data_IF_695174763625
#
_entry.id   IF_695174763625
#
_cell.length_a   1.000
_cell.length_b   1.000
_cell.length_c   1.000
_cell.angle_alpha   90.00
_cell.angle_beta   90.00
_cell.angle_gamma   90.00
#
_symmetry.space_group_name_H-M   'P 1'
#
loop_
_entity.id
_entity.type
_entity.pdbx_description
1 polymer ?
#
# COMPACT_ATOMS: atom_id res chain seq x y z
N UNK A 1 6.12 29.63 -18.60
CA UNK A 1 5.36 28.85 -18.85
C UNK A 1 5.24 27.26 -19.42
N UNK A 2 6.25 27.62 -20.41
CA UNK A 2 6.81 25.98 -20.99
C UNK A 2 6.83 24.99 -19.99
N UNK A 3 8.12 25.90 -19.01
CA UNK A 3 8.54 25.07 -17.90
C UNK A 3 7.43 24.05 -17.01
N UNK A 4 6.78 25.10 -16.56
CA UNK A 4 5.25 24.71 -15.92
C UNK A 4 4.58 23.17 -16.88
N UNK A 5 4.50 23.49 -17.65
CA UNK A 5 3.76 22.44 -18.71
C UNK A 5 4.78 20.69 -18.78
N UNK A 6 6.14 21.26 -18.82
CA UNK A 6 6.76 20.31 -18.84
C UNK A 6 6.99 19.17 -17.37
N UNK A 7 7.23 20.35 -16.31
CA UNK A 7 7.15 19.63 -15.24
C UNK A 7 5.37 18.73 -14.89
N UNK A 8 4.66 19.27 -15.31
CA UNK A 8 3.14 18.62 -14.90
C UNK A 8 3.05 17.48 -15.89
N UNK A 9 3.70 17.90 -16.82
CA UNK A 9 3.68 16.33 -17.99
C UNK A 9 4.69 15.10 -17.29
N UNK A 10 5.55 15.71 -16.69
CA UNK A 10 6.16 14.42 -16.04
C UNK A 10 5.54 14.37 -15.12
N UNK A 11 5.02 14.61 -13.85
CA UNK A 11 4.45 14.42 -12.97
C UNK A 11 3.07 13.20 -13.23
N UNK A 12 2.20 13.94 -14.32
CA UNK A 12 1.30 12.90 -14.86
C UNK A 12 1.61 11.66 -15.29
N UNK A 13 3.03 11.60 -16.30
CA UNK A 13 3.19 10.82 -16.93
C UNK A 13 3.85 9.36 -15.83
N UNK A 14 4.08 10.25 -14.77
CA UNK A 14 4.81 9.67 -13.44
C UNK A 14 3.61 8.88 -12.69
N UNK A 15 2.45 9.66 -12.23
CA UNK A 15 1.36 9.33 -11.68
C UNK A 15 0.38 7.77 -12.25
N UNK A 16 0.65 8.13 -13.63
CA UNK A 16 -0.27 6.86 -14.70
C UNK A 16 0.96 5.58 -14.95
N UNK A 17 1.82 6.19 -14.85
CA UNK A 17 2.89 4.57 -14.95
C UNK A 17 3.24 3.87 -13.81
N UNK A 18 3.47 4.68 -12.58
CA UNK A 18 4.30 3.58 -11.54
C UNK A 18 3.28 4.12 -10.42
N UNK A 19 1.68 3.91 -10.77
CA UNK A 19 0.93 4.13 -9.75
C UNK A 19 1.25 4.60 -8.20
N UNK A 20 1.71 5.65 -8.29
CA UNK A 20 2.04 6.77 -7.51
C UNK A 20 1.46 6.29 -6.31
N UNK A 21 -0.28 6.17 -6.55
CA UNK A 21 -1.28 5.97 -5.48
C UNK A 21 -0.80 4.90 -4.48
N UNK A 22 -0.23 3.38 -5.19
CA UNK A 22 0.11 2.17 -4.57
C UNK A 22 1.34 2.75 -3.29
N UNK A 23 2.34 3.21 -3.63
CA UNK A 23 3.35 3.70 -3.27
C UNK A 23 3.17 4.69 -1.86
N UNK A 24 2.59 5.51 -2.02
CA UNK A 24 1.44 6.99 -0.99
C UNK A 24 1.06 5.69 -0.06
N UNK A 25 -0.12 5.01 -0.47
CA UNK A 25 -1.14 4.33 0.58
C UNK A 25 -0.09 3.25 1.17
N UNK A 26 0.71 2.42 1.05
CA UNK A 26 1.35 2.08 1.42
C UNK A 26 2.52 2.08 2.68
N UNK A 27 3.44 3.24 2.07
CA UNK A 27 3.96 3.93 3.14
C UNK A 27 2.83 4.60 3.86
N UNK A 28 1.90 5.25 4.10
CA UNK A 28 0.96 5.47 5.19
C UNK A 28 0.40 4.10 5.89
N UNK A 29 0.47 2.96 5.47
CA UNK A 29 0.00 1.88 6.28
C UNK A 29 0.84 1.64 6.71
N UNK A 30 2.23 1.28 6.62
CA UNK A 30 3.47 1.36 7.33
C UNK A 30 3.71 2.02 8.04
N UNK A 31 3.49 3.22 7.87
CA UNK A 31 3.71 4.35 9.41
C UNK A 31 2.58 4.35 10.64
N UNK A 32 1.68 4.01 10.06
CA UNK A 32 0.14 4.24 10.92
C UNK A 32 0.36 3.10 11.48
N UNK A 33 0.78 1.77 11.00
CA UNK A 33 0.96 0.21 12.11
C UNK A 33 2.58 0.49 12.91
N UNK A 34 3.19 1.41 12.41
CA UNK A 34 4.53 1.33 13.35
C UNK A 34 4.01 2.05 14.16
N UNK A 35 2.74 2.63 14.90
CA UNK A 35 2.15 3.18 16.05
C UNK A 35 0.65 2.40 16.82
N UNK A 36 0.42 1.71 16.28
CA UNK A 36 -0.15 0.33 16.95
C UNK A 36 0.05 -0.13 17.53
N UNK A 37 -0.29 -0.65 18.38
CA UNK A 37 -0.31 -1.89 19.61
C UNK A 37 0.34 -3.04 18.92
N UNK A 38 1.68 -3.51 19.49
CA UNK A 38 1.81 -4.54 18.80
C UNK A 38 1.01 -6.03 18.71
N UNK A 39 0.97 -6.71 17.99
CA UNK A 39 0.26 -7.91 17.89
C UNK A 39 1.07 -8.99 18.01
N UNK A 40 0.90 -9.99 19.12
CA UNK A 40 1.74 -10.93 19.96
C UNK A 40 1.34 -12.21 19.10
N UNK A 41 -0.24 -12.77 18.81
CA UNK A 41 -0.73 -13.89 18.46
C UNK A 41 -0.92 -13.21 16.88
N UNK A 42 0.02 -14.10 15.86
CA UNK A 42 0.44 -13.69 14.48
C UNK A 42 -0.93 -14.87 13.52
N UNK A 43 -1.22 -15.91 14.33
CA UNK A 43 -2.45 -16.63 13.91
C UNK A 43 -3.80 -16.30 14.26
N UNK A 44 -4.01 -15.43 15.24
CA UNK A 44 -4.91 -14.47 15.20
C UNK A 44 -5.46 -13.94 14.16
N UNK A 45 -6.83 -14.07 13.40
CA UNK A 45 -6.99 -13.35 12.79
C UNK A 45 -6.84 -11.82 12.43
N UNK A 46 -6.75 -11.51 11.48
CA UNK A 46 -6.13 -9.85 11.09
C UNK A 46 -6.70 -8.97 9.89
N UNK A 47 -7.98 -8.84 10.67
CA UNK A 47 -8.91 -7.45 10.11
C UNK A 47 -8.36 -6.23 9.30
N UNK A 48 -8.46 -5.82 8.21
CA UNK A 48 -7.83 -4.80 7.50
C UNK A 48 -9.01 -4.33 7.22
N UNK A 49 -9.92 -2.62 7.18
CA UNK A 49 -10.12 -1.39 6.90
C UNK A 49 -9.34 -0.83 5.44
N UNK A 50 -10.10 -1.32 4.12
CA UNK A 50 -9.30 -0.45 2.77
C UNK A 50 -10.48 1.06 3.27
N UNK A 51 -10.34 1.79 2.12
CA UNK A 51 -11.35 2.70 1.75
C UNK A 51 -10.92 2.56 -0.05
N UNK A 52 -12.49 2.75 -0.39
CA UNK A 52 -12.01 2.51 -2.35
C UNK A 52 -11.81 4.37 -2.31
N UNK A 53 -11.26 4.99 -2.96
CA UNK A 53 -11.12 6.28 -3.42
C UNK A 53 -11.43 6.04 -5.12
N UNK A 54 -12.30 7.31 -5.55
CA UNK A 54 -12.55 7.55 -6.99
C UNK A 54 -11.64 7.04 -8.18
N UNK A 55 -10.36 7.02 -8.04
CA UNK A 55 -9.49 6.13 -8.95
C UNK A 55 -9.26 5.05 -8.65
N UNK A 56 -10.00 4.29 -7.45
CA UNK A 56 -9.77 2.51 -7.49
C UNK A 56 -11.21 2.05 -8.29
N UNK A 57 -12.15 2.95 -8.95
CA UNK A 57 -13.25 2.51 -9.66
C UNK A 57 -13.09 2.32 -10.88
N UNK A 58 -13.82 1.13 -11.42
CA UNK A 58 -14.18 0.97 -13.06
C UNK A 58 -14.48 1.69 -13.95
N UNK A 59 -14.77 1.63 -15.08
CA UNK A 59 -15.49 2.02 -15.34
C UNK A 59 -17.06 1.90 -15.45
N UNK A 60 -17.61 0.58 -14.91
CA UNK A 60 -18.65 0.55 -14.30
C UNK A 60 -18.80 0.80 -12.58
N UNK A 61 -17.95 1.74 -12.48
CA UNK A 61 -18.80 2.06 -11.11
C UNK A 61 -17.92 1.24 -9.90
N UNK A 62 -17.50 0.17 -10.02
CA UNK A 62 -17.25 -0.96 -8.88
C UNK A 62 -15.65 -0.81 -8.68
N UNK A 63 -15.35 -1.39 -7.87
CA UNK A 63 -14.10 -1.65 -7.24
C UNK A 63 -13.18 -2.11 -8.25
N UNK A 64 -12.09 -1.95 -9.25
CA UNK A 64 -11.32 -2.54 -9.83
C UNK A 64 -10.86 -4.03 -9.51
N UNK A 65 -11.41 -5.04 -9.48
CA UNK A 65 -10.77 -6.35 -8.98
C UNK A 65 -8.85 -6.24 -9.23
N UNK A 66 -8.20 -5.89 -9.73
CA UNK A 66 -7.05 -5.61 -9.64
C UNK A 66 -6.40 -4.62 -8.36
N UNK A 67 -7.49 -4.04 -8.01
CA UNK A 67 -7.08 -3.53 -6.40
C UNK A 67 -7.36 -4.00 -5.29
N UNK A 68 -8.18 -4.94 -5.38
CA UNK A 68 -8.09 -6.00 -4.31
C UNK A 68 -6.80 -6.73 -3.88
N UNK A 69 -5.98 -7.22 -4.47
CA UNK A 69 -5.14 -7.33 -4.78
C UNK A 69 -4.19 -6.44 -3.35
N UNK A 70 -4.03 -4.87 -3.82
CA UNK A 70 -3.42 -4.11 -3.57
C UNK A 70 -4.22 -4.21 -2.08
N UNK A 71 -5.24 -4.06 -1.68
CA UNK A 71 -5.83 -3.85 -0.49
C UNK A 71 -5.03 -4.81 0.38
N UNK A 72 -4.70 -6.11 -0.10
CA UNK A 72 -4.52 -7.55 0.25
C UNK A 72 -3.35 -6.88 0.73
N UNK A 73 -2.42 -6.46 0.09
CA UNK A 73 -0.89 -6.18 -0.02
C UNK A 73 -0.86 -5.19 1.17
N UNK A 74 -1.54 -4.09 1.22
CA UNK A 74 -1.85 -3.45 2.61
C UNK A 74 -1.59 -4.08 3.88
N UNK A 75 -2.88 -4.77 4.19
CA UNK A 75 -3.06 -5.65 5.28
C UNK A 75 -2.14 -6.25 5.28
N UNK A 76 -1.05 -6.76 4.61
CA UNK A 76 -0.08 -8.03 4.98
C UNK A 76 1.30 -6.83 5.49
N UNK A 77 1.21 -6.04 4.73
CA UNK A 77 2.23 -4.67 5.25
C UNK A 77 2.03 -4.18 6.86
N UNK A 78 0.41 -3.83 6.88
CA UNK A 78 0.04 -3.95 8.52
C UNK A 78 0.45 -4.70 9.34
N UNK A 79 -0.08 -5.87 8.97
CA UNK A 79 0.11 -6.94 9.85
C UNK A 79 1.66 -7.29 10.17
N UNK A 80 2.91 -6.96 9.07
CA UNK A 80 4.10 -7.23 9.14
C UNK A 80 4.40 -6.23 10.27
N UNK A 81 4.52 -5.05 10.26
CA UNK A 81 4.90 -3.94 10.42
C UNK A 81 4.13 -4.15 12.03
N UNK A 82 3.12 -3.87 12.08
CA UNK A 82 2.84 -3.87 13.95
C UNK A 82 3.33 -5.42 14.89
N UNK A 83 3.31 -6.46 13.94
CA UNK A 83 3.84 -7.84 14.49
C UNK A 83 5.30 -7.82 14.68
N UNK A 84 6.08 -6.81 14.06
CA UNK A 84 7.65 -6.68 14.02
C UNK A 84 8.30 -7.67 13.11
N UNK A 85 7.51 -9.00 12.46
CA UNK A 85 7.63 -9.82 11.25
C UNK A 85 8.79 -9.24 10.28
N UNK A 86 7.94 -7.69 9.84
CA UNK A 86 9.02 -6.99 8.59
C UNK A 86 10.72 -7.23 9.71
N UNK A 87 10.66 -6.79 10.69
CA UNK A 87 12.08 -6.69 11.08
C UNK A 87 13.23 -7.95 11.36
N UNK A 88 11.81 -8.67 12.04
CA UNK A 88 12.67 -10.07 11.68
C UNK A 88 13.11 -11.22 10.50
N UNK A 89 12.50 -10.38 9.79
CA UNK A 89 12.61 -11.19 8.02
C UNK A 89 13.70 -10.66 7.39
N UNK A 90 14.03 -8.97 7.35
CA UNK A 90 15.25 -8.11 7.32
C UNK A 90 16.59 -8.87 7.99
N UNK A 91 15.95 -9.19 9.25
CA UNK A 91 17.44 -9.58 10.15
C UNK A 91 18.11 -11.12 9.66
N UNK A 92 16.68 -11.61 8.91
CA UNK A 92 17.05 -13.03 9.14
C UNK A 92 17.68 -13.16 7.42
N UNK A 93 17.82 -11.93 6.28
CA UNK A 93 18.01 -11.65 5.31
C UNK A 93 16.91 -12.58 4.42
N UNK A 94 15.70 -12.02 4.59
CA UNK A 94 14.34 -12.85 4.35
C UNK A 94 13.55 -12.23 3.10
N UNK A 95 13.15 -12.48 2.04
CA UNK A 95 12.19 -11.13 1.51
C UNK A 95 10.86 -12.11 1.14
N UNK A 96 9.80 -11.05 1.49
CA UNK A 96 8.67 -11.03 0.76
C UNK A 96 8.14 -11.81 -0.28
N UNK A 97 7.31 -13.24 -0.71
CA UNK A 97 7.27 -13.32 -1.63
C UNK A 97 5.71 -12.97 -2.02
N UNK A 98 5.46 -12.18 -3.33
CA UNK A 98 4.24 -11.89 -3.85
C UNK A 98 3.55 -13.00 -4.10
#
# INVERSE_FOLDING_TARGET
MLFLVIVSGVISLMVSLLDVWYFIRGTLVVLKSRIQPVVKDLLKEHSYLGKVLPHDLDFLLHMNNSRYLREADFARFALYTHSGLFQAMHSLGCSMVR
#
